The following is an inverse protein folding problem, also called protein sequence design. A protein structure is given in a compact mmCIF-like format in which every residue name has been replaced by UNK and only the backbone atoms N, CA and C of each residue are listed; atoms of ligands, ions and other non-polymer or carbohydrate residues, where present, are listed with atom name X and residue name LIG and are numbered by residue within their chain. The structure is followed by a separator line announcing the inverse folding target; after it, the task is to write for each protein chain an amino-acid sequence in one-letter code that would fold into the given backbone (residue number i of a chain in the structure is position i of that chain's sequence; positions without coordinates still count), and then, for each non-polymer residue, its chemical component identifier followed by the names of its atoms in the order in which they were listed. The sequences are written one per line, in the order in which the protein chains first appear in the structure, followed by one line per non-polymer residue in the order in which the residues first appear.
data_IF_460431549111
#
_entry.id   IF_460431549111
#
_cell.length_a   1.000
_cell.length_b   1.000
_cell.length_c   1.000
_cell.angle_alpha   90.00
_cell.angle_beta   90.00
_cell.angle_gamma   90.00
#
_symmetry.space_group_name_H-M   'P 1'
#
loop_
_entity.id
_entity.type
_entity.pdbx_description
1 polymer ?
#
# COMPACT_ATOMS: atom_id res chain seq x y z
N UNK A 1 11.23 11.54 28.63
CA UNK A 1 10.31 11.23 27.69
C UNK A 1 9.74 9.30 28.25
N UNK A 2 8.41 8.78 28.39
CA UNK A 2 8.22 7.98 29.16
C UNK A 2 7.85 7.17 28.21
N UNK A 3 8.35 5.59 28.32
CA UNK A 3 8.22 4.44 27.77
C UNK A 3 6.73 4.37 28.31
N UNK A 4 5.50 3.25 27.33
CA UNK A 4 4.26 3.24 28.07
C UNK A 4 4.20 2.22 29.26
N UNK A 5 3.54 2.82 30.08
CA UNK A 5 3.62 1.70 31.25
C UNK A 5 3.30 0.35 31.13
N UNK A 6 1.55 0.44 30.74
CA UNK A 6 0.87 -0.94 30.29
C UNK A 6 1.26 -1.56 28.98
N UNK A 7 2.02 -2.27 29.13
CA UNK A 7 2.54 -3.40 27.53
C UNK A 7 1.82 -4.54 27.97
N UNK A 8 1.59 -5.53 26.84
CA UNK A 8 1.29 -6.44 26.39
C UNK A 8 2.40 -7.04 25.72
N UNK A 9 3.70 -8.34 26.27
CA UNK A 9 4.54 -8.53 25.21
C UNK A 9 3.88 -9.84 24.00
N UNK A 10 4.54 -9.61 23.28
CA UNK A 10 3.83 -11.33 22.30
C UNK A 10 5.06 -11.22 21.96
N UNK A 11 5.21 -12.87 22.27
CA UNK A 11 6.70 -13.40 21.93
C UNK A 11 7.96 -13.26 22.11
N UNK A 12 9.39 -13.51 21.62
CA UNK A 12 10.55 -12.99 22.30
C UNK A 12 11.21 -11.85 22.08
N UNK A 13 11.36 -11.21 22.97
CA UNK A 13 12.27 -9.59 22.40
C UNK A 13 13.54 -9.12 23.16
N UNK A 14 14.51 -10.57 23.11
CA UNK A 14 15.41 -10.17 23.32
C UNK A 14 16.53 -9.60 22.54
N UNK A 15 16.46 -8.88 21.88
CA UNK A 15 17.29 -7.96 21.24
C UNK A 15 17.42 -6.88 21.43
N UNK A 16 18.20 -5.91 20.38
CA UNK A 16 18.40 -4.79 20.30
C UNK A 16 17.59 -3.35 20.27
N UNK A 17 16.89 -4.01 19.34
CA UNK A 17 15.53 -3.31 18.51
C UNK A 17 14.43 -3.81 19.04
N UNK A 18 13.58 -2.74 20.15
CA UNK A 18 12.12 -3.18 20.86
C UNK A 18 11.06 -2.66 19.90
N UNK A 19 10.13 -2.87 19.64
CA UNK A 19 9.05 -2.42 18.91
C UNK A 19 8.03 -2.83 20.13
N UNK A 20 7.58 -1.42 19.99
CA UNK A 20 5.86 -1.24 20.82
C UNK A 20 5.09 -0.61 19.82
N UNK A 21 3.49 -1.18 19.48
CA UNK A 21 2.68 -0.81 18.74
C UNK A 21 1.37 -0.78 19.84
N UNK A 22 0.95 0.81 19.48
CA UNK A 22 -0.51 0.91 19.93
C UNK A 22 -1.48 -0.12 19.80
N UNK A 23 -2.83 -0.26 20.21
CA UNK A 23 -3.58 -1.44 20.87
C UNK A 23 -4.44 -1.31 19.57
N UNK A 24 -5.10 0.30 18.91
CA UNK A 24 -5.75 0.73 18.15
C UNK A 24 -5.06 0.22 17.05
N UNK A 25 -3.85 0.29 16.15
CA UNK A 25 -2.81 0.29 15.21
C UNK A 25 -2.34 -1.39 14.99
N UNK A 26 -2.63 -2.41 16.62
CA UNK A 26 -2.32 -3.37 16.37
C UNK A 26 -4.00 -4.49 16.06
N UNK A 27 -5.40 -3.60 16.37
CA UNK A 27 -6.58 -4.16 16.26
C UNK A 27 -6.73 -3.81 14.18
N UNK A 28 -6.39 -2.76 14.04
CA UNK A 28 -5.98 -2.23 12.82
C UNK A 28 -5.34 -3.17 11.64
N UNK A 29 -4.35 -3.72 12.33
CA UNK A 29 -3.04 -4.40 11.16
C UNK A 29 -4.17 -6.02 11.32
N UNK A 30 -4.63 -6.47 12.35
CA UNK A 30 -5.15 -8.25 12.93
C UNK A 30 -6.56 -8.24 12.02
N UNK A 31 -7.75 -6.72 11.82
CA UNK A 31 -8.46 -6.68 10.81
C UNK A 31 -8.29 -7.07 9.52
N UNK A 32 -7.18 -6.38 9.32
CA UNK A 32 -6.77 -6.41 7.51
C UNK A 32 -6.14 -8.05 6.84
N UNK A 33 -5.78 -8.39 8.07
CA UNK A 33 -5.38 -9.53 7.84
C UNK A 33 -6.16 -11.05 7.57
N UNK A 34 -7.82 -10.27 8.22
CA UNK A 34 -8.91 -11.29 7.92
C UNK A 34 -9.62 -10.69 6.54
N UNK A 35 -9.58 -9.95 6.56
CA UNK A 35 -10.44 -9.32 4.64
C UNK A 35 -9.08 -9.46 3.96
N UNK A 36 -7.63 -9.81 3.88
CA UNK A 36 -7.09 -9.83 2.78
C UNK A 36 -6.51 -11.00 2.39
N UNK A 37 -7.31 -11.94 1.46
CA UNK A 37 -6.74 -13.41 1.76
C UNK A 37 -5.71 -13.31 0.73
N UNK A 38 -6.20 -12.79 -0.63
CA UNK A 38 -5.39 -13.07 -2.03
C UNK A 38 -4.14 -12.43 -1.89
N UNK A 39 -3.87 -11.14 -1.91
CA UNK A 39 -2.73 -10.60 -2.06
C UNK A 39 -2.10 -9.94 -0.69
N UNK A 40 -0.43 -10.11 -0.31
CA UNK A 40 0.13 -9.19 0.32
C UNK A 40 -0.36 -7.42 0.44
N UNK A 41 -0.36 -6.79 1.89
CA UNK A 41 -0.59 -5.77 2.04
C UNK A 41 0.33 -5.07 2.18
N UNK A 42 0.33 -4.03 1.87
CA UNK A 42 1.94 -3.20 2.25
C UNK A 42 0.93 -2.09 3.20
N UNK A 43 1.04 -1.52 4.28
CA UNK A 43 0.70 -0.77 5.44
C UNK A 43 1.95 -0.35 5.55
N UNK A 44 1.84 1.68 5.70
CA UNK A 44 2.81 2.49 6.27
C UNK A 44 2.20 2.33 7.68
N UNK A 45 3.47 2.35 8.63
CA UNK A 45 3.85 2.28 9.91
C UNK A 45 4.09 4.36 10.27
N UNK A 46 3.16 4.65 11.29
CA UNK A 46 3.38 6.19 11.38
C UNK A 46 3.71 6.41 13.25
N UNK A 47 4.84 6.53 13.82
CA UNK A 47 5.34 6.90 14.94
C UNK A 47 6.98 7.44 15.42
N UNK A 48 7.54 7.07 16.19
CA UNK A 48 8.68 7.77 16.67
C UNK A 48 9.56 6.65 17.00
N UNK A 49 10.71 7.15 16.61
CA UNK A 49 12.22 6.03 16.98
C UNK A 49 13.20 6.46 18.39
N UNK A 50 13.53 6.08 19.32
CA UNK A 50 14.55 6.58 19.97
C UNK A 50 15.20 5.51 20.09
N UNK A 51 16.44 5.92 20.48
CA UNK A 51 18.33 5.54 20.81
C UNK A 51 18.30 5.98 22.21
N UNK A 52 18.48 4.53 23.23
CA UNK A 52 18.83 4.55 24.75
C UNK A 52 20.08 3.55 24.49
N UNK A 53 21.35 4.37 24.89
CA UNK A 53 22.59 3.27 24.58
C UNK A 53 22.70 2.70 23.11
N UNK A 54 22.88 1.46 23.08
CA UNK A 54 22.77 0.67 22.18
C UNK A 54 21.10 -0.01 22.17
N UNK A 55 20.50 0.13 22.29
CA UNK A 55 18.82 -0.08 22.08
C UNK A 55 18.58 0.90 21.54
N UNK A 56 17.14 0.74 20.36
CA UNK A 56 16.51 1.38 19.78
C UNK A 56 14.89 0.98 20.02
N UNK A 57 14.18 1.45 20.56
CA UNK A 57 12.73 1.77 20.78
C UNK A 57 12.06 2.57 19.51
N UNK A 58 11.04 1.40 18.62
CA UNK A 58 10.41 1.89 17.79
C UNK A 58 8.63 1.67 18.35
N UNK A 59 8.16 3.31 18.53
CA UNK A 59 6.64 3.27 19.03
C UNK A 59 6.06 3.90 18.01
N UNK A 60 4.89 2.68 17.52
CA UNK A 60 3.61 2.59 16.18
C UNK A 60 2.55 3.33 17.01
N UNK A 61 2.30 4.30 16.66
CA UNK A 61 0.93 5.13 17.19
C UNK A 61 -0.34 5.02 15.96
N UNK A 62 0.28 4.74 14.43
CA UNK A 62 -0.50 5.35 13.21
C UNK A 62 -0.28 3.69 12.50
N UNK A 63 -0.92 3.31 11.22
CA UNK A 63 -1.11 2.82 10.53
C UNK A 63 -1.78 2.74 9.00
N UNK A 64 -1.59 2.74 8.05
CA UNK A 64 -2.03 2.91 6.95
C UNK A 64 -2.40 1.75 5.99
N UNK A 65 -3.17 1.38 5.04
CA UNK A 65 -2.83 0.34 4.28
C UNK A 65 -3.19 1.33 3.05
N UNK A 66 -1.87 1.32 2.23
CA UNK A 66 -0.82 2.24 1.42
C UNK A 66 -2.07 2.11 -0.35
N UNK A 67 -2.65 0.74 -0.22
CA UNK A 67 -3.48 1.07 -1.84
C UNK A 67 -4.64 1.70 -1.28
N UNK A 68 -5.19 1.32 -0.10
CA UNK A 68 -6.53 1.99 0.02
C UNK A 68 -7.03 3.42 -0.15
N UNK A 69 -5.43 4.06 0.53
CA UNK A 69 -5.33 4.99 0.86
C UNK A 69 -5.19 5.52 -0.96
N UNK A 70 -4.11 5.28 -1.72
CA UNK A 70 -3.87 5.60 -2.68
C UNK A 70 -5.50 5.23 -3.92
N UNK A 71 -5.71 4.36 -3.61
CA UNK A 71 -6.85 4.68 -4.19
C UNK A 71 -8.44 5.70 -4.19
N UNK A 72 -8.13 6.14 -2.72
CA UNK A 72 -8.76 7.62 -2.61
C UNK A 72 -7.94 9.46 -3.14
N UNK A 73 -6.93 8.97 -3.83
CA UNK A 73 -6.03 9.61 -4.55
C UNK A 73 -5.26 10.81 -3.52
N UNK A 74 -5.12 9.96 -1.58
CA UNK A 74 -3.87 10.22 -0.75
C UNK A 74 -2.54 9.18 -1.10
N UNK A 75 -1.48 9.85 -0.52
CA UNK A 75 -0.43 9.00 -0.73
C UNK A 75 -0.19 9.23 1.24
N UNK A 76 1.03 8.84 1.28
CA UNK A 76 1.20 8.48 3.22
C UNK A 76 1.36 9.36 3.58
N UNK A 77 2.20 10.59 2.93
CA UNK A 77 2.67 12.22 3.53
C UNK A 77 1.08 13.10 3.80
N UNK A 78 -0.05 12.90 3.15
CA UNK A 78 -1.44 13.04 3.36
C UNK A 78 -2.26 13.08 4.35
N UNK A 79 -1.64 11.48 4.18
CA UNK A 79 -2.42 10.79 5.31
C UNK A 79 -1.90 11.15 6.70
N UNK A 80 -0.87 11.03 7.01
CA UNK A 80 0.29 11.61 7.92
C UNK A 80 -0.26 12.90 8.54
N UNK A 81 -0.09 13.67 7.71
CA UNK A 81 -0.55 15.48 7.85
C UNK A 81 -2.13 15.56 8.33
N UNK A 82 -2.95 14.37 8.12
CA UNK A 82 -4.15 14.67 8.34
C UNK A 82 -4.39 14.18 9.79
N UNK A 83 -4.01 13.02 9.99
CA UNK A 83 -4.30 11.95 11.30
C UNK A 83 -3.06 12.08 12.20
N UNK A 84 -2.09 11.86 11.84
CA UNK A 84 -0.91 11.57 12.64
C UNK A 84 0.30 12.48 12.68
N UNK A 85 -0.03 14.18 12.65
CA UNK A 85 0.87 15.19 12.35
C UNK A 85 1.76 14.83 13.64
N UNK A 86 2.16 14.32 14.68
CA UNK A 86 2.81 14.35 15.96
C UNK A 86 3.77 13.36 15.58
N UNK A 87 3.67 12.50 14.17
CA UNK A 87 4.46 11.12 14.28
C UNK A 87 5.14 11.05 12.56
N UNK A 88 6.45 9.82 12.66
CA UNK A 88 7.39 10.17 11.41
C UNK A 88 6.55 9.21 10.75
N UNK A 89 6.53 8.81 9.19
CA UNK A 89 7.00 7.65 8.75
C UNK A 89 8.27 6.76 9.00
N UNK A 90 7.85 5.75 10.40
CA UNK A 90 9.13 4.95 10.79
C UNK A 90 9.03 3.57 10.10
N UNK A 91 8.28 3.39 9.31
CA UNK A 91 8.85 1.91 8.07
C UNK A 91 7.22 1.46 7.56
N UNK A 92 7.31 0.03 6.96
CA UNK A 92 6.47 -0.09 6.28
C UNK A 92 6.72 -1.32 7.01
N UNK A 93 4.98 -2.37 6.79
CA UNK A 93 4.74 -4.06 7.63
C UNK A 93 3.92 -4.42 5.48
N UNK A 94 4.52 -5.34 5.41
CA UNK A 94 3.68 -6.13 4.56
C UNK A 94 2.32 -7.73 5.26
N UNK A 95 1.41 -7.28 4.82
CA UNK A 95 0.63 -8.46 5.80
C UNK A 95 0.06 -9.53 4.72
N UNK A 96 0.80 -10.57 5.07
CA UNK A 96 0.14 -11.59 4.31
C UNK A 96 -0.54 -12.44 4.93
N UNK A 97 -1.88 -12.96 4.04
CA UNK A 97 -3.32 -13.61 4.44
C UNK A 97 -2.59 -14.82 5.44
N UNK A 98 -3.71 -15.93 5.99
CA UNK A 98 -3.81 -16.44 7.25
C UNK A 98 -2.70 -17.10 7.51
N UNK A 99 -1.62 -17.56 7.02
CA UNK A 99 -0.73 -18.27 6.80
C UNK A 99 0.99 -17.81 7.37
N UNK A 100 0.88 -15.95 7.85
CA UNK A 100 1.37 -15.71 8.63
C UNK A 100 1.65 -14.40 9.62
N UNK A 101 2.16 -15.29 10.86
CA UNK A 101 2.09 -14.25 12.28
C UNK A 101 3.09 -13.00 11.80
N UNK A 102 2.31 -12.00 12.46
CA UNK A 102 2.86 -10.79 12.34
C UNK A 102 3.35 -10.69 13.87
N UNK A 103 4.39 -10.37 14.12
CA UNK A 103 5.92 -10.17 13.06
C UNK A 103 6.27 -11.33 13.21
N UNK A 104 6.61 -12.41 12.23
CA UNK A 104 7.90 -13.08 11.92
C UNK A 104 8.24 -14.41 12.96
N UNK A 105 7.62 -15.76 13.68
CA UNK A 105 7.66 -16.16 13.89
C UNK A 105 8.82 -16.18 15.35
N UNK A 106 10.24 -15.48 14.76
CA UNK A 106 11.80 -15.13 15.80
C UNK A 106 11.12 -13.97 16.75
N UNK A 107 10.66 -13.27 16.28
CA UNK A 107 10.62 -11.51 16.92
C UNK A 107 9.59 -11.10 17.77
N UNK A 108 9.96 -11.03 18.40
CA UNK A 108 8.63 -10.13 19.40
C UNK A 108 8.67 -8.74 19.35
N UNK A 109 7.17 -8.39 20.19
CA UNK A 109 6.90 -7.33 20.12
C UNK A 109 5.88 -6.87 21.34
N UNK A 110 6.01 -5.22 21.75
CA UNK A 110 5.03 -4.71 23.11
C UNK A 110 3.81 -4.26 22.33
N UNK A 111 2.66 -4.77 22.66
CA UNK A 111 1.28 -3.86 22.86
C UNK A 111 1.08 -2.94 23.71
N UNK A 112 0.63 -1.98 23.58
CA UNK A 112 0.30 -0.79 24.79
C UNK A 112 -0.62 -0.38 24.71
N UNK A 113 -1.46 0.05 25.60
CA UNK A 113 -2.87 0.88 26.15
C UNK A 113 -2.50 2.52 26.51
N UNK A 114 -3.02 3.46 25.47
CA UNK A 114 -2.79 4.63 25.59
C UNK A 114 -4.06 5.13 24.56
N UNK A 115 -4.17 6.47 25.17
CA UNK A 115 -5.49 7.16 24.44
C UNK A 115 -4.75 7.67 23.26
N UNK A 116 -5.37 7.15 22.53
CA UNK A 116 -4.75 7.53 21.00
C UNK A 116 -5.79 8.17 19.95
N UNK A 117 -6.24 9.31 19.83
CA UNK A 117 -7.53 9.94 19.27
C UNK A 117 -7.07 10.10 17.84
N UNK A 118 -5.79 10.12 17.43
CA UNK A 118 -5.19 10.20 15.87
C UNK A 118 -5.83 9.07 15.45
N UNK A 119 -4.96 7.52 15.51
CA UNK A 119 -5.41 5.91 15.14
C UNK A 119 -7.34 6.04 15.33
N UNK A 120 -7.95 6.32 16.35
CA UNK A 120 -8.70 6.09 16.16
C UNK A 120 -9.65 6.89 15.14
N UNK A 121 -9.44 8.07 15.25
CA UNK A 121 -10.28 8.87 14.17
C UNK A 121 -9.98 8.61 12.52
N UNK A 122 -8.67 7.97 12.37
CA UNK A 122 -8.73 7.34 10.95
C UNK A 122 -8.91 5.63 10.91
N UNK A 123 -9.21 4.91 12.39
CA UNK A 123 -10.46 4.08 11.88
C UNK A 123 -11.80 4.35 11.60
N UNK A 124 -12.43 5.51 12.68
CA UNK A 124 -13.62 5.80 12.00
C UNK A 124 -13.83 6.28 10.77
N UNK A 125 -12.52 6.97 9.99
CA UNK A 125 -12.94 7.33 8.83
C UNK A 125 -12.28 5.58 7.89
N UNK A 126 -12.04 5.09 7.92
CA UNK A 126 -11.81 3.51 7.48
C UNK A 126 -13.16 3.10 7.41
N UNK A 127 -14.04 3.26 8.18
CA UNK A 127 -14.81 2.51 8.87
C UNK A 127 -16.84 2.71 7.97
N UNK A 128 -16.31 4.16 7.73
CA UNK A 128 -17.16 5.37 7.32
C UNK A 128 -17.48 5.10 5.70
N UNK A 129 -15.86 4.55 5.26
CA UNK A 129 -15.72 4.25 3.75
C UNK A 129 -16.38 3.22 3.32
N UNK A 130 -16.18 1.95 4.65
CA UNK A 130 -16.52 0.86 4.25
C UNK A 130 -18.01 0.57 3.90
N UNK A 131 -18.75 1.04 5.51
CA UNK A 131 -20.34 1.95 5.08
C UNK A 131 -20.27 2.07 3.77
N UNK A 132 -20.17 3.18 3.33
CA UNK A 132 -20.56 3.69 1.91
C UNK A 132 -20.08 3.16 0.33
N UNK A 133 -18.75 2.18 0.47
CA UNK A 133 -18.90 1.00 -0.42
C UNK A 133 -19.99 -0.14 -0.40
N UNK A 134 -20.74 -0.27 0.78
CA UNK A 134 -21.16 -1.46 0.75
C UNK A 134 -22.56 -1.43 0.76
N UNK A 135 -23.20 0.34 0.70
CA UNK A 135 -24.17 0.66 0.30
C UNK A 135 -24.61 0.94 -1.17
N UNK A 136 -23.29 1.34 -1.30
CA UNK A 136 -23.44 1.58 -3.52
C UNK A 136 -23.23 -0.17 -3.97
N UNK A 137 -22.96 -0.98 -3.20
CA UNK A 137 -22.75 -2.18 -3.72
C UNK A 137 -23.90 -2.88 -3.84
N UNK A 138 -24.53 -2.60 -2.65
CA UNK A 138 -26.30 -3.34 -2.42
C UNK A 138 -26.91 -2.40 -3.54
N UNK A 139 -27.05 -1.19 -3.75
CA UNK A 139 -27.81 -0.27 -4.71
C UNK A 139 -27.75 -0.74 -6.23
N UNK A 140 -26.41 -1.36 -6.51
CA UNK A 140 -26.16 -1.63 -7.63
C UNK A 140 -26.39 -2.91 -8.17
N UNK A 141 -26.45 -3.83 -6.87
CA UNK A 141 -27.16 -5.32 -7.44
C UNK A 141 -28.23 -4.89 -7.62
N UNK A 142 -29.45 -4.36 -6.61
CA UNK A 142 -30.95 -3.88 -7.22
C UNK A 142 -30.83 -3.16 -8.90
N UNK A 143 -30.09 -2.42 -8.86
CA UNK A 143 -30.18 -1.94 -10.27
C UNK A 143 -29.95 -2.76 -11.31
N UNK A 144 -29.68 -3.93 -11.32
CA UNK A 144 -28.98 -4.50 -12.24
C UNK A 144 -30.26 -5.34 -12.58
N UNK A 145 -31.14 -5.61 -11.64
CA UNK A 145 -32.70 -6.41 -11.90
C UNK A 145 -33.93 -5.24 -12.21
N UNK A 146 -33.24 -4.09 -12.97
CA UNK A 146 -34.72 -3.37 -13.36
C UNK A 146 -33.87 -2.03 -14.19
N UNK A 147 -34.71 -1.87 -14.87
CA UNK A 147 -34.63 -0.58 -16.21
C UNK A 147 -34.07 0.38 -16.11
N UNK A 148 -32.89 0.33 -17.03
CA UNK A 148 -31.96 1.47 -17.58
C UNK A 148 -32.59 2.63 -17.85
N UNK A 149 -32.82 3.77 -16.99
CA UNK A 149 -32.89 4.95 -16.92
C UNK A 149 -32.73 5.73 -15.76
N UNK A 150 -31.93 6.47 -15.65
CA UNK A 150 -31.78 7.49 -15.04
C UNK A 150 -30.58 7.78 -14.04
N UNK A 151 -29.53 8.97 -14.24
CA UNK A 151 -29.07 9.71 -13.20
C UNK A 151 -27.56 9.31 -13.14
N UNK A 152 -26.66 9.64 -13.73
CA UNK A 152 -25.13 10.00 -13.61
C UNK A 152 -25.27 11.37 -12.57
N UNK A 153 -24.85 11.87 -11.41
CA UNK A 153 -23.30 11.92 -11.54
C UNK A 153 -22.75 12.27 -10.25
N UNK A 154 -22.19 10.54 -9.88
CA UNK A 154 -21.39 10.50 -8.80
C UNK A 154 -20.73 9.01 -9.02
N UNK A 155 -20.63 8.78 -10.49
CA UNK A 155 -20.24 6.95 -10.47
C UNK A 155 -18.52 6.94 -11.24
N UNK A 156 -18.04 7.72 -10.85
CA UNK A 156 -16.40 8.09 -11.50
C UNK A 156 -15.78 7.17 -10.34
N UNK A 157 -15.44 7.98 -9.30
CA UNK A 157 -14.12 7.49 -8.44
C UNK A 157 -14.55 5.90 -7.92
N UNK A 158 -15.64 5.28 -7.55
CA UNK A 158 -15.81 3.70 -6.84
C UNK A 158 -15.74 2.65 -8.02
N UNK A 159 -16.06 2.99 -9.27
CA UNK A 159 -15.63 1.81 -10.08
C UNK A 159 -14.52 1.44 -11.01
N UNK A 160 -13.42 2.87 -10.66
CA UNK A 160 -12.44 2.94 -11.31
C UNK A 160 -11.41 2.34 -10.85
N UNK A 161 -11.33 1.84 -9.62
CA UNK A 161 -10.28 1.47 -8.78
C UNK A 161 -10.34 0.15 -9.18
N UNK A 162 -11.29 -0.90 -9.44
CA UNK A 162 -11.39 -2.46 -9.62
C UNK A 162 -10.91 -2.49 -11.48
N UNK A 163 -11.22 -1.68 -11.90
CA UNK A 163 -11.41 -1.30 -13.54
C UNK A 163 -9.88 -1.11 -13.91
N UNK A 164 -9.23 0.15 -13.29
CA UNK A 164 -7.97 0.29 -13.22
C UNK A 164 -7.20 -1.11 -13.15
N UNK A 165 -7.12 -1.53 -12.10
CA UNK A 165 -5.91 -2.39 -11.48
C UNK A 165 -6.16 -3.50 -12.71
N UNK A 166 -7.31 -3.97 -12.93
CA UNK A 166 -7.45 -5.07 -14.22
C UNK A 166 -6.54 -4.35 -15.64
N UNK A 167 -6.92 -3.15 -16.14
CA UNK A 167 -6.09 -2.22 -17.06
C UNK A 167 -4.64 -2.33 -16.72
N UNK A 168 -4.43 -2.22 -15.60
CA UNK A 168 -2.34 -1.98 -15.23
C UNK A 168 -2.38 -3.61 -15.51
N UNK A 169 -2.95 -4.24 -15.07
CA UNK A 169 -2.61 -5.46 -14.75
C UNK A 169 -2.34 -6.45 -16.70
N UNK A 170 -3.26 -5.75 -17.70
CA UNK A 170 -3.41 -6.12 -18.79
C UNK A 170 -2.33 -5.00 -19.87
N UNK A 171 -1.83 -4.00 -18.70
CA UNK A 171 -0.98 -3.29 -19.55
C UNK A 171 0.68 -3.54 -19.26
N UNK A 172 0.42 -3.89 -18.24
CA UNK A 172 1.80 -4.84 -18.04
C UNK A 172 2.28 -6.04 -18.49
N UNK A 173 1.27 -6.87 -19.13
CA UNK A 173 1.31 -8.06 -20.01
C UNK A 173 1.97 -7.93 -21.15
N UNK A 174 1.16 -6.27 -22.00
CA UNK A 174 1.52 -6.04 -22.90
C UNK A 174 2.34 -5.50 -23.33
N UNK A 175 2.82 -4.70 -22.24
CA UNK A 175 4.62 -4.37 -22.54
C UNK A 175 5.59 -4.82 -22.42
N UNK A 176 5.25 -6.39 -21.21
CA UNK A 176 6.32 -7.55 -21.37
C UNK A 176 6.31 -7.94 -22.38
N UNK A 177 5.24 -8.63 -23.24
CA UNK A 177 5.10 -9.30 -24.68
C UNK A 177 5.79 -8.40 -25.83
N UNK A 178 5.71 -6.92 -25.91
CA UNK A 178 6.19 -6.20 -26.62
C UNK A 178 7.94 -6.07 -26.75
N UNK A 179 8.66 -6.07 -25.18
CA UNK A 179 9.48 -5.84 -24.92
C UNK A 179 9.82 -7.43 -25.33
N UNK A 180 9.29 -8.82 -25.08
CA UNK A 180 10.31 -9.90 -25.15
C UNK A 180 10.25 -10.06 -26.89
N UNK A 181 9.16 -9.35 -27.50
CA UNK A 181 9.13 -9.18 -29.24
C UNK A 181 10.04 -8.37 -29.56
N UNK A 182 10.42 -7.19 -29.13
CA UNK A 182 11.64 -6.00 -29.13
C UNK A 182 13.02 -7.22 -29.26
N UNK A 183 13.18 -7.59 -27.78
CA UNK A 183 14.22 -8.28 -27.74
C UNK A 183 14.62 -9.28 -28.37
N UNK A 184 13.43 -10.03 -29.19
CA UNK A 184 13.79 -10.98 -30.12
C UNK A 184 13.94 -10.93 -31.54
N UNK A 185 13.60 -9.71 -32.11
CA UNK A 185 13.97 -9.18 -32.78
C UNK A 185 15.77 -8.51 -33.45
N UNK A 186 16.91 -8.92 -32.64
CA UNK A 186 17.90 -8.05 -32.45
C UNK A 186 18.59 -8.01 -33.99
N UNK A 187 17.87 -8.99 -35.05
CA UNK A 187 18.78 -8.98 -36.53
C UNK A 187 18.48 -7.74 -37.14
N UNK A 188 17.31 -7.02 -37.13
CA UNK A 188 16.46 -5.65 -37.74
C UNK A 188 17.01 -4.63 -37.13
N UNK A 189 17.64 -4.45 -35.88
CA UNK A 189 18.22 -3.17 -34.74
C UNK A 189 19.69 -3.14 -36.04
N UNK A 190 20.26 -4.11 -36.41
CA UNK A 190 21.65 -4.69 -36.98
C UNK A 190 21.34 -3.54 -38.32
N UNK A 191 20.28 -4.40 -38.87
CA UNK A 191 19.77 -4.00 -40.51
C UNK A 191 19.75 -2.51 -40.53
N UNK A 192 19.41 -1.70 -39.58
CA UNK A 192 19.12 0.09 -39.36
C UNK A 192 21.06 0.82 -39.30
N UNK A 193 21.38 0.09 -38.32
CA UNK A 193 22.51 0.48 -37.79
C UNK A 193 23.55 0.71 -39.25
N UNK A 194 23.59 -0.89 -40.23
CA UNK A 194 24.58 -0.94 -40.82
C UNK A 194 23.61 -0.12 -42.53
N UNK A 195 22.65 0.54 -42.06
CA UNK A 195 22.16 1.12 -43.24
C UNK A 195 22.22 2.76 -42.83
N UNK A 196 22.50 2.90 -41.91
CA UNK A 196 22.48 4.40 -41.08
C UNK A 196 24.33 4.87 -41.70
N UNK A 197 25.29 3.74 -41.27
CA UNK A 197 26.49 4.04 -41.29
C UNK A 197 26.87 4.56 -42.76
N UNK A 198 26.21 3.14 -44.10
CA UNK A 198 26.16 3.52 -45.42
C UNK A 198 25.71 4.79 -45.66
N UNK A 199 24.61 5.36 -45.16
CA UNK A 199 24.11 6.57 -45.81
C UNK A 199 25.05 7.93 -45.15
N UNK A 200 25.90 7.61 -44.08
CA UNK A 200 26.84 8.43 -43.60
C UNK A 200 28.01 8.29 -44.36
N UNK A 201 28.33 7.51 -44.71
CA UNK A 201 29.83 6.79 -45.34
C UNK A 201 29.78 7.97 -47.01
N UNK A 202 28.42 7.71 -47.34
CA UNK A 202 27.61 8.36 -48.66
C UNK A 202 27.78 10.10 -48.37
N UNK A 203 27.44 10.41 -47.09
CA UNK A 203 27.66 12.11 -47.11
C UNK A 203 28.93 12.43 -46.97
N UNK A 204 29.68 11.63 -46.48
CA UNK A 204 31.36 12.18 -46.49
C UNK A 204 32.03 12.24 -47.61
N UNK A 205 31.44 11.58 -48.53
CA UNK A 205 32.32 11.59 -50.23
C UNK A 205 32.04 12.71 -51.07
N UNK A 206 31.02 13.89 -50.65
CA UNK A 206 30.58 14.47 -51.64
C UNK A 206 31.12 16.25 -51.22
N UNK A 207 32.34 16.07 -50.51
CA UNK A 207 33.06 17.37 -50.04
C UNK A 207 34.12 17.05 -51.09
#
# INVERSE_FOLDING_TARGET
MHLPNIVKQIGKTDGEEKVYVEDYVYTYLNELKKEKEIFPVRVALFGNIYRKGKKNFYLVYGASCVIDELECGRDEEQVRKEYFQEHELIGYVNIYGKNHELPGKKEGYYVFYEKNEAMQNYLLFCYQRKEKGRSVRETVRQDASGDMHLLMPKRWTVLVGDTIRKIFYGGCIIILAAAVTAVNDYGKINGFVEAADRVMAMAETDD
#
